data_IF_870902783911
#
_entry.id   IF_870902783911
#
_cell.length_a   1.000
_cell.length_b   1.000
_cell.length_c   1.000
_cell.angle_alpha   90.00
_cell.angle_beta   90.00
_cell.angle_gamma   90.00
#
_symmetry.space_group_name_H-M   'P 1'
#
loop_
_entity.id
_entity.type
_entity.pdbx_description
1 polymer ?
#
# COMPACT_ATOMS: atom_id res chain seq x y z
N UNK A 1 4.84 28.59 0.41
CA UNK A 1 5.69 27.48 -0.13
C UNK A 1 5.74 26.30 -0.19
N UNK A 2 4.49 25.53 0.10
CA UNK A 2 4.81 24.58 -0.21
C UNK A 2 3.43 23.94 -1.03
N UNK A 3 3.01 25.15 -1.43
CA UNK A 3 1.77 24.99 -2.64
C UNK A 3 2.15 24.83 -3.91
N UNK A 4 2.92 25.87 -3.79
CA UNK A 4 3.84 26.34 -5.10
C UNK A 4 4.89 25.21 -5.47
N UNK A 5 5.59 24.71 -4.99
CA UNK A 5 6.27 23.62 -5.02
C UNK A 5 5.63 22.36 -5.67
N UNK A 6 4.86 22.06 -4.79
CA UNK A 6 3.62 20.64 -5.04
C UNK A 6 3.04 20.94 -6.66
N UNK A 7 2.64 22.26 -7.06
CA UNK A 7 2.16 22.23 -8.09
C UNK A 7 3.19 22.41 -9.49
N UNK A 8 4.51 22.55 -9.19
CA UNK A 8 6.11 22.86 -10.16
C UNK A 8 6.11 21.03 -9.87
N UNK A 9 6.48 20.79 -8.96
CA UNK A 9 6.26 18.70 -8.88
C UNK A 9 5.27 17.87 -9.78
N UNK A 10 3.94 18.05 -9.97
CA UNK A 10 3.15 18.01 -10.22
C UNK A 10 2.85 18.01 -11.91
N UNK A 11 3.47 18.79 -12.42
CA UNK A 11 3.26 19.65 -13.72
C UNK A 11 4.89 19.01 -14.33
N UNK A 12 5.77 18.66 -13.43
CA UNK A 12 7.13 17.77 -14.85
C UNK A 12 6.67 16.71 -14.27
N UNK A 13 6.45 16.34 -13.14
CA UNK A 13 5.71 14.84 -13.03
C UNK A 13 4.75 14.30 -14.25
N UNK A 14 4.07 14.79 -14.84
CA UNK A 14 3.61 14.52 -15.86
C UNK A 14 3.86 14.98 -17.08
N UNK A 15 5.18 15.38 -17.55
CA UNK A 15 6.23 15.59 -18.58
C UNK A 15 6.01 17.03 -19.15
N UNK A 16 5.19 17.71 -17.85
CA UNK A 16 5.23 19.22 -18.24
C UNK A 16 6.65 19.72 -17.92
N UNK A 17 6.74 21.81 -18.31
CA UNK A 17 7.64 22.48 -18.32
C UNK A 17 7.28 23.63 -17.18
N UNK A 18 8.18 23.28 -16.36
CA UNK A 18 7.57 25.31 -15.22
C UNK A 18 9.17 25.73 -15.42
N UNK A 19 9.13 26.87 -15.17
CA UNK A 19 9.83 28.16 -15.42
C UNK A 19 9.25 29.42 -14.43
N UNK A 20 10.18 29.11 -13.18
CA UNK A 20 9.98 30.29 -12.48
C UNK A 20 10.63 31.70 -12.95
N UNK A 21 9.79 32.70 -13.41
CA UNK A 21 9.82 33.79 -13.83
C UNK A 21 10.18 35.17 -12.74
N UNK A 22 9.24 35.18 -12.19
CA UNK A 22 9.47 36.06 -10.93
C UNK A 22 8.75 35.32 -9.61
N UNK A 23 9.19 36.27 -8.25
CA UNK A 23 8.30 35.86 -7.29
C UNK A 23 6.77 35.39 -6.88
N UNK A 24 6.69 34.10 -6.66
CA UNK A 24 5.39 33.51 -6.75
C UNK A 24 4.60 33.50 -8.22
N UNK A 25 5.59 33.56 -9.11
CA UNK A 25 4.93 33.60 -10.79
C UNK A 25 5.58 32.69 -11.47
N UNK A 26 4.56 31.65 -12.18
CA UNK A 26 5.95 30.45 -13.11
C UNK A 26 4.91 30.42 -14.19
N UNK A 27 5.94 30.09 -15.41
CA UNK A 27 5.22 29.86 -16.59
C UNK A 27 5.73 28.57 -16.60
N UNK A 28 4.10 27.68 -17.53
CA UNK A 28 3.95 26.63 -17.61
C UNK A 28 3.75 26.12 -19.24
N UNK A 29 4.00 24.93 -19.35
CA UNK A 29 3.74 23.98 -20.30
C UNK A 29 3.27 23.02 -19.99
N UNK A 30 2.06 22.05 -20.77
CA UNK A 30 1.52 20.75 -20.49
C UNK A 30 1.96 20.38 -22.04
N UNK A 31 1.89 18.70 -21.94
CA UNK A 31 1.41 17.84 -23.21
C UNK A 31 -0.03 17.93 -23.77
N UNK A 32 0.31 17.85 -24.77
CA UNK A 32 -1.07 17.97 -25.61
C UNK A 32 -2.27 17.09 -24.80
N UNK A 33 -1.63 16.06 -24.23
CA UNK A 33 -2.78 15.05 -23.93
C UNK A 33 -3.51 15.28 -22.52
N UNK A 34 -2.94 16.20 -21.77
CA UNK A 34 -2.95 17.13 -20.49
C UNK A 34 -3.26 18.38 -20.81
N UNK A 35 -3.87 19.03 -21.60
CA UNK A 35 -4.56 20.35 -21.97
C UNK A 35 -5.58 20.68 -21.41
N UNK A 36 -6.25 19.46 -21.16
CA UNK A 36 -7.87 19.80 -20.02
C UNK A 36 -7.68 20.22 -18.49
N UNK A 37 -6.30 20.45 -17.78
CA UNK A 37 -5.87 20.74 -17.12
C UNK A 37 -5.63 22.25 -17.26
N UNK A 38 -5.05 22.82 -18.15
CA UNK A 38 -5.38 24.39 -18.34
C UNK A 38 -6.44 24.91 -19.07
N UNK A 39 -7.30 24.03 -18.81
CA UNK A 39 -8.80 24.75 -19.35
C UNK A 39 -9.12 24.66 -20.83
N UNK A 40 -7.82 23.68 -21.60
CA UNK A 40 -7.96 23.14 -22.98
C UNK A 40 -6.56 23.95 -23.28
N UNK A 41 -5.88 24.77 -22.59
CA UNK A 41 -4.51 25.55 -23.28
C UNK A 41 -3.30 24.65 -22.84
N UNK A 42 -2.49 24.61 -24.04
CA UNK A 42 -0.83 24.11 -23.81
C UNK A 42 -0.27 24.63 -22.70
N UNK A 43 -0.46 26.13 -22.23
CA UNK A 43 0.93 26.63 -21.35
C UNK A 43 -0.04 27.66 -20.97
N UNK A 44 0.29 28.34 -19.91
CA UNK A 44 -0.26 29.32 -18.86
C UNK A 44 0.78 30.05 -18.33
N UNK A 45 0.45 30.61 -17.29
CA UNK A 45 1.15 32.17 -16.14
C UNK A 45 0.48 31.69 -14.72
N UNK A 46 0.96 30.70 -13.86
CA UNK A 46 0.48 31.04 -12.89
C UNK A 46 1.05 31.69 -11.38
N UNK A 47 -0.37 32.42 -10.84
CA UNK A 47 0.48 33.08 -9.42
C UNK A 47 0.00 32.69 -8.29
N UNK A 48 0.68 32.43 -7.33
CA UNK A 48 0.90 31.93 -6.23
C UNK A 48 0.58 32.88 -5.11
N UNK A 49 0.53 34.22 -5.04
CA UNK A 49 0.47 34.91 -4.67
C UNK A 49 -0.99 35.81 -4.70
N UNK A 50 -1.53 36.88 -4.07
CA UNK A 50 -2.86 37.58 -4.47
C UNK A 50 -2.20 39.16 -5.15
N UNK A 51 -1.24 39.44 -4.69
CA UNK A 51 -0.95 40.65 -5.22
C UNK A 51 0.06 40.81 -6.59
N UNK A 52 0.41 39.50 -6.76
CA UNK A 52 1.15 38.93 -8.05
C UNK A 52 -0.24 38.70 -9.57
N UNK A 53 -1.15 38.44 -8.10
CA UNK A 53 -2.48 37.95 -9.33
C UNK A 53 -3.44 39.03 -9.86
N UNK A 54 -3.33 40.36 -9.40
CA UNK A 54 -3.18 41.30 -9.51
C UNK A 54 -2.46 42.15 -10.47
N UNK A 55 -1.21 42.19 -10.00
CA UNK A 55 -0.24 42.59 -10.88
C UNK A 55 -0.10 41.84 -12.42
N UNK A 56 -0.63 40.60 -12.59
CA UNK A 56 -0.29 39.95 -13.66
C UNK A 56 -1.57 39.18 -14.06
N UNK A 57 -2.89 40.04 -14.79
CA UNK A 57 -4.03 39.46 -15.12
C UNK A 57 -4.21 38.82 -15.87
N UNK A 58 -3.42 37.93 -16.99
CA UNK A 58 -2.87 37.07 -17.62
C UNK A 58 -2.70 35.52 -16.97
N UNK A 59 -2.19 36.01 -15.51
CA UNK A 59 -1.58 34.80 -14.85
C UNK A 59 -2.95 34.11 -14.12
N UNK A 60 -3.36 33.00 -13.58
CA UNK A 60 -4.04 32.17 -13.33
C UNK A 60 -3.54 32.20 -11.91
N UNK A 61 -4.42 32.51 -10.90
CA UNK A 61 -4.11 32.84 -9.35
C UNK A 61 -4.25 31.26 -8.81
N UNK A 62 -3.45 30.64 -8.13
CA UNK A 62 -3.37 29.43 -7.86
C UNK A 62 -3.50 29.08 -6.13
N UNK A 63 -4.54 28.80 -5.82
CA UNK A 63 -4.91 29.02 -4.18
C UNK A 63 -5.12 27.52 -4.05
N UNK A 64 -5.87 27.40 -2.60
CA UNK A 64 -6.59 25.89 -2.58
C UNK A 64 -7.73 25.82 -2.83
N UNK A 65 -8.60 25.46 -3.32
CA UNK A 65 -9.75 25.20 -4.16
C UNK A 65 -10.12 25.82 -5.27
N UNK A 66 -9.02 26.57 -6.04
CA UNK A 66 -8.55 27.00 -7.02
C UNK A 66 -9.16 25.55 -8.26
N UNK A 67 -9.65 25.94 -9.43
CA UNK A 67 -10.29 25.05 -10.04
C UNK A 67 -8.64 24.04 -10.87
N UNK A 68 -7.11 25.14 -11.49
CA UNK A 68 -6.28 24.27 -11.59
C UNK A 68 -5.89 23.45 -10.69
N UNK A 69 -5.69 23.80 -9.35
CA UNK A 69 -5.59 23.01 -8.13
C UNK A 69 -6.00 21.52 -8.06
N UNK A 70 -7.63 22.17 -7.94
CA UNK A 70 -8.53 20.71 -8.30
C UNK A 70 -7.87 19.38 -9.59
N UNK A 71 -7.84 19.95 -10.20
CA UNK A 71 -7.58 19.59 -11.72
C UNK A 71 -6.34 18.49 -11.71
N UNK A 72 -5.31 19.67 -11.10
CA UNK A 72 -3.94 18.64 -10.66
C UNK A 72 -4.13 18.10 -9.95
N UNK A 73 -4.71 18.06 -8.70
CA UNK A 73 -5.14 17.22 -7.51
C UNK A 73 -5.46 15.82 -8.35
N UNK A 74 -7.29 15.94 -9.02
CA UNK A 74 -7.46 14.94 -9.75
C UNK A 74 -6.56 14.31 -11.01
N UNK A 75 -5.43 14.90 -11.39
CA UNK A 75 -4.57 14.42 -12.27
C UNK A 75 -3.55 13.53 -12.04
N UNK A 76 -2.86 14.07 -10.58
CA UNK A 76 -2.18 12.73 -9.83
C UNK A 76 -2.55 12.32 -9.53
N UNK A 77 -3.73 12.50 -9.01
CA UNK A 77 -4.43 10.73 -8.53
C UNK A 77 -4.77 9.63 -9.21
N UNK A 78 -5.16 10.35 -10.68
CA UNK A 78 -5.51 9.17 -11.94
C UNK A 78 -3.74 8.49 -12.19
N UNK A 79 -2.75 9.54 -11.73
CA UNK A 79 -1.78 8.82 -12.21
C UNK A 79 -1.06 7.81 -10.58
N UNK A 80 -0.68 6.32 -11.52
CA UNK A 80 0.04 6.01 -10.38
C UNK A 80 1.78 6.28 -10.26
N UNK A 81 1.76 7.42 -9.58
CA UNK A 81 3.30 7.79 -9.26
C UNK A 81 4.16 6.65 -8.92
N UNK A 82 5.12 6.73 -9.78
CA UNK A 82 6.33 5.99 -9.32
C UNK A 82 7.17 7.40 -9.28
N UNK A 83 8.15 6.81 -8.20
CA UNK A 83 8.97 8.29 -7.59
C UNK A 83 10.24 7.16 -6.94
N UNK A 84 11.38 8.11 -7.30
CA UNK A 84 12.57 7.60 -6.24
C UNK A 84 13.30 8.93 -5.10
N UNK A 85 13.74 8.01 -4.23
CA UNK A 85 13.43 8.47 -3.09
C UNK A 85 14.80 8.34 -2.71
N UNK A 86 15.75 8.96 -2.15
CA UNK A 86 17.08 8.89 -1.65
C UNK A 86 16.91 9.37 -0.02
N UNK A 87 17.05 8.44 1.10
CA UNK A 87 17.34 8.55 2.69
C UNK A 87 18.41 9.46 2.87
N UNK A 88 17.80 10.36 3.56
CA UNK A 88 19.17 11.59 4.09
C UNK A 88 19.67 10.95 5.42
N UNK A 89 20.69 10.15 5.43
CA UNK A 89 21.09 10.13 6.73
C UNK A 89 22.13 10.48 6.85
N UNK A 90 22.38 10.95 8.40
CA UNK A 90 23.82 11.96 8.64
C UNK A 90 25.24 10.81 9.02
N UNK A 91 24.23 9.65 9.53
CA UNK A 91 25.69 8.08 10.13
C UNK A 91 25.57 6.86 9.84
N UNK A 92 25.91 6.58 8.63
CA UNK A 92 25.66 5.03 8.63
C UNK A 92 26.87 4.51 8.64
N UNK A 93 27.97 4.17 8.87
CA UNK A 93 29.06 3.74 9.53
C UNK A 93 29.05 3.12 11.19
N UNK A 94 29.83 2.19 11.16
CA UNK A 94 29.34 1.18 12.47
C UNK A 94 30.88 1.67 13.20
N UNK A 95 30.94 1.86 14.47
CA UNK A 95 32.05 1.36 14.64
C UNK A 95 32.17 0.25 15.69
N UNK A 96 33.31 -0.35 15.29
CA UNK A 96 33.23 -1.63 15.69
C UNK A 96 32.50 -2.69 14.99
N UNK A 97 32.65 -2.87 13.62
CA UNK A 97 31.75 -3.48 12.80
C UNK A 97 32.04 -5.52 13.55
N UNK A 98 33.16 -5.45 13.88
CA UNK A 98 33.29 -6.82 13.78
C UNK A 98 32.49 -7.28 15.22
N UNK A 99 32.88 -7.16 16.26
CA UNK A 99 32.10 -7.01 17.81
C UNK A 99 30.88 -7.07 17.84
N UNK A 100 30.01 -5.72 17.29
CA UNK A 100 28.70 -5.94 16.82
C UNK A 100 28.24 -7.03 15.62
N UNK A 101 28.61 -7.48 14.62
CA UNK A 101 28.34 -8.47 13.80
C UNK A 101 28.43 -10.32 14.95
N UNK A 102 29.34 -10.05 15.29
CA UNK A 102 29.45 -11.39 16.46
C UNK A 102 28.13 -11.93 17.09
N UNK A 103 27.34 -10.51 17.45
CA UNK A 103 26.11 -10.83 18.41
C UNK A 103 24.77 -11.47 17.74
N UNK A 104 25.10 -11.56 15.84
CA UNK A 104 24.24 -11.58 15.16
C UNK A 104 24.69 -13.53 14.36
N UNK A 105 26.30 -13.83 14.69
CA UNK A 105 26.50 -14.76 13.58
C UNK A 105 26.98 -15.73 15.21
N UNK A 106 27.07 -16.81 14.48
CA UNK A 106 26.70 -18.30 15.70
C UNK A 106 28.16 -18.28 16.40
N UNK A 107 27.66 -18.68 17.76
CA UNK A 107 29.02 -18.20 18.59
C UNK A 107 30.44 -18.80 18.75
N UNK A 108 30.18 -19.59 17.64
CA UNK A 108 31.16 -20.78 18.02
C UNK A 108 31.86 -20.43 16.58
N UNK A 109 33.33 -20.34 16.82
CA UNK A 109 34.54 -20.10 15.69
C UNK A 109 35.39 -18.55 15.82
N UNK A 110 36.45 -18.43 14.65
CA UNK A 110 36.74 -17.44 14.55
C UNK A 110 36.33 -16.59 13.78
N UNK A 111 36.02 -15.23 13.86
CA UNK A 111 35.44 -14.20 12.99
C UNK A 111 36.59 -13.38 11.91
N UNK A 112 36.62 -13.30 11.09
CA UNK A 112 37.40 -12.58 10.36
C UNK A 112 36.48 -11.80 9.46
N UNK A 113 36.82 -10.34 9.42
CA UNK A 113 36.13 -8.97 8.40
C UNK A 113 37.14 -9.29 7.39
N UNK A 114 36.08 -9.58 5.87
CA UNK A 114 36.93 -9.82 4.78
C UNK A 114 37.01 -8.22 4.08
N UNK A 115 36.03 -7.82 3.63
CA UNK A 115 36.11 -6.74 2.98
C UNK A 115 34.75 -5.96 3.61
N UNK A 116 34.57 -4.53 3.47
CA UNK A 116 33.27 -3.54 4.18
C UNK A 116 33.34 -2.56 2.77
N UNK A 117 32.21 -2.16 2.19
CA UNK A 117 32.06 -1.51 1.35
C UNK A 117 30.35 -0.73 1.88
N UNK A 118 30.65 0.77 0.95
CA UNK A 118 29.29 1.29 1.16
C UNK A 118 28.78 1.31 0.03
N UNK A 119 27.15 1.23 -0.09
CA UNK A 119 26.54 0.87 -0.94
C UNK A 119 24.95 1.80 -0.71
N UNK A 120 24.49 1.90 -2.00
CA UNK A 120 22.73 2.07 -1.88
C UNK A 120 22.57 0.86 -1.79
N UNK A 121 21.65 0.30 -0.77
CA UNK A 121 20.45 -0.49 -0.93
C UNK A 121 18.89 -0.26 -1.45
N UNK A 122 18.04 -0.43 -1.59
CA UNK A 122 16.70 -0.03 -2.33
C UNK A 122 15.75 -0.88 -1.51
N UNK A 123 14.47 -0.25 -1.00
CA UNK A 123 13.25 -0.48 -0.62
C UNK A 123 12.63 -0.17 -1.65
N UNK A 124 11.80 -1.06 -2.60
CA UNK A 124 10.12 -0.73 -2.80
C UNK A 124 9.19 -0.55 -2.11
N UNK A 125 8.27 0.46 -2.02
CA UNK A 125 7.39 0.83 -1.44
C UNK A 125 5.92 1.00 -2.22
N UNK A 126 5.19 0.41 -2.00
CA UNK A 126 3.96 0.35 -2.63
C UNK A 126 2.59 0.42 -1.89
N UNK A 127 2.16 1.69 -2.15
CA UNK A 127 1.26 2.14 -0.93
C UNK A 127 -0.04 1.67 -1.84
N UNK A 128 -1.49 1.17 -1.07
CA UNK A 128 -2.40 0.54 -1.12
C UNK A 128 -3.52 0.80 -0.91
N UNK A 129 -4.71 0.73 -1.71
CA UNK A 129 -5.90 1.52 -0.70
C UNK A 129 -6.69 0.00 -1.05
N UNK A 130 -7.17 -0.23 -0.18
CA UNK A 130 -8.12 -1.43 0.54
C UNK A 130 -9.29 -1.23 0.80
N UNK A 131 -10.48 -1.82 0.03
CA UNK A 131 -11.56 -1.38 0.16
C UNK A 131 -12.26 -2.40 0.77
N UNK A 132 -12.54 -2.79 1.84
CA UNK A 132 -13.65 -3.87 2.33
C UNK A 132 -15.01 -3.36 2.28
N UNK A 133 -15.47 -4.32 1.72
CA UNK A 133 -17.02 -4.33 0.62
C UNK A 133 -17.94 -4.94 1.37
N UNK A 134 -18.87 -4.42 1.91
CA UNK A 134 -19.98 -5.14 2.61
C UNK A 134 -21.34 -4.71 2.26
N UNK A 135 -21.94 -4.73 3.26
CA UNK A 135 -22.86 -3.44 3.59
C UNK A 135 -22.79 -1.83 3.12
N UNK A 136 -21.76 -2.01 3.89
CA UNK A 136 -20.68 -0.52 3.83
C UNK A 136 -19.53 -0.93 3.18
N UNK A 137 -18.91 0.26 2.90
CA UNK A 137 -17.92 0.33 2.20
C UNK A 137 -16.52 1.09 2.93
N UNK A 138 -15.61 0.37 3.60
CA UNK A 138 -14.50 1.03 4.54
C UNK A 138 -13.22 1.01 3.56
N UNK A 139 -12.53 2.29 3.13
CA UNK A 139 -11.29 2.80 2.95
C UNK A 139 -9.65 2.63 3.52
N UNK A 140 -9.49 1.85 3.62
CA UNK A 140 -7.62 1.82 4.43
C UNK A 140 -6.82 1.73 3.60
N UNK A 141 -5.83 2.98 3.31
CA UNK A 141 -4.65 3.20 2.97
C UNK A 141 -3.49 2.58 3.74
N UNK A 142 -2.82 1.56 3.05
CA UNK A 142 -1.52 0.61 3.70
C UNK A 142 -0.20 0.87 2.92
N UNK A 143 0.66 0.93 3.41
CA UNK A 143 1.87 0.81 2.84
C UNK A 143 2.79 -0.31 3.12
N UNK A 144 3.48 -1.00 1.67
CA UNK A 144 4.08 -2.02 2.12
C UNK A 144 5.25 -1.63 1.77
N UNK A 145 6.59 -1.65 2.64
CA UNK A 145 7.93 -1.71 2.39
C UNK A 145 8.86 -3.52 2.02
N UNK A 146 9.20 -4.05 1.09
CA UNK A 146 9.62 -4.79 0.36
C UNK A 146 11.51 -4.44 0.26
N UNK A 147 12.12 -4.95 0.85
CA UNK A 147 13.61 -4.92 0.99
C UNK A 147 13.96 -5.56 -0.68
N UNK A 148 14.70 -5.04 -1.07
CA UNK A 148 15.07 -5.01 -3.06
C UNK A 148 16.12 -6.48 -2.68
N UNK A 149 16.81 -6.64 -1.72
CA UNK A 149 17.82 -7.52 -1.42
C UNK A 149 17.09 -9.14 -1.29
N UNK A 150 16.41 -8.90 -0.75
CA UNK A 150 15.90 -10.14 -0.32
C UNK A 150 14.62 -10.75 -0.24
N UNK A 151 13.63 -9.65 -0.76
CA UNK A 151 12.30 -9.32 -1.46
C UNK A 151 11.25 -10.15 -0.54
N UNK A 152 12.01 -9.73 1.05
CA UNK A 152 10.89 -9.94 2.39
C UNK A 152 10.36 -8.55 2.08
N UNK A 153 9.14 -8.51 3.14
CA UNK A 153 8.15 -7.30 3.25
C UNK A 153 9.12 -7.03 4.48
N UNK A 154 9.44 -5.80 4.59
CA UNK A 154 10.24 -5.16 5.78
C UNK A 154 9.01 -4.30 7.02
N UNK A 155 8.20 -5.12 7.75
CA UNK A 155 7.22 -4.01 8.49
C UNK A 155 7.98 -2.92 9.70
N UNK A 156 9.32 -3.45 10.31
CA UNK A 156 10.30 -2.27 10.66
C UNK A 156 10.55 -0.97 10.00
N UNK A 157 11.19 -1.52 8.97
CA UNK A 157 11.00 -0.41 8.13
C UNK A 157 10.23 0.41 7.66
N UNK A 158 9.16 -0.49 7.28
CA UNK A 158 7.84 0.70 7.22
C UNK A 158 7.42 1.56 8.27
N UNK A 159 7.40 1.52 9.79
CA UNK A 159 7.35 2.05 10.83
C UNK A 159 8.51 3.55 10.73
N UNK A 160 9.53 2.75 10.64
CA UNK A 160 10.67 3.77 10.56
C UNK A 160 11.04 4.68 9.80
N UNK A 161 10.16 4.53 8.82
CA UNK A 161 10.87 5.28 7.59
C UNK A 161 9.21 6.83 7.36
N UNK A 162 7.79 6.28 8.54
CA UNK A 162 7.42 7.61 8.90
C UNK A 162 7.88 8.80 9.32
N UNK A 163 9.39 8.67 9.50
CA UNK A 163 10.50 9.74 10.48
C UNK A 163 11.81 10.25 9.19
N UNK A 164 11.85 9.38 8.60
CA UNK A 164 12.85 9.24 7.47
C UNK A 164 12.87 10.76 6.66
N UNK A 165 13.91 11.32 6.60
CA UNK A 165 13.72 12.38 6.01
C UNK A 165 14.71 12.25 4.44
N UNK A 166 13.91 12.60 3.13
CA UNK A 166 14.41 12.09 2.01
C UNK A 166 14.51 13.34 1.01
N UNK A 167 15.53 12.93 -0.10
CA UNK A 167 15.64 13.76 -1.14
C UNK A 167 15.55 13.56 -2.78
N UNK A 168 14.91 14.06 -3.79
CA UNK A 168 14.83 13.19 -5.34
C UNK A 168 15.79 13.01 -5.40
N UNK A 169 17.32 14.00 -4.69
CA UNK A 169 18.40 13.21 -5.33
C UNK A 169 19.42 12.87 -4.62
N UNK A 170 20.72 12.31 -5.22
CA UNK A 170 21.44 11.22 -4.04
C UNK A 170 22.43 12.39 -3.63
N UNK A 171 22.93 12.88 -2.15
CA UNK A 171 23.66 13.25 -1.75
C UNK A 171 25.18 13.22 -1.82
N UNK A 172 25.19 11.64 -2.14
CA UNK A 172 26.26 10.58 -2.33
C UNK A 172 26.10 9.88 -3.38
N UNK A 173 27.55 9.97 -4.54
CA UNK A 173 27.53 9.11 -5.45
C UNK A 173 28.26 8.02 -4.84
N UNK A 174 27.54 6.54 -4.30
CA UNK A 174 27.49 5.48 -4.22
C UNK A 174 27.18 4.39 -4.73
N UNK A 175 27.76 3.33 -5.05
CA UNK A 175 27.38 1.80 -6.14
C UNK A 175 25.97 1.27 -5.54
N UNK A 176 25.40 0.82 -6.58
CA UNK A 176 24.14 0.05 -6.06
C UNK A 176 24.34 -0.95 -5.47
N UNK A 177 23.67 -1.21 -4.44
CA UNK A 177 23.88 -2.74 -4.01
C UNK A 177 23.09 -3.82 -4.99
N UNK A 178 23.04 -5.43 -4.69
CA UNK A 178 22.05 -6.03 -5.53
C UNK A 178 20.97 -6.38 -4.81
N UNK A 179 20.18 -6.06 -5.92
CA UNK A 179 18.65 -5.95 -6.20
C UNK A 179 18.08 -6.81 -6.72
N UNK A 180 17.08 -7.16 -6.42
CA UNK A 180 15.61 -8.14 -6.79
C UNK A 180 15.15 -7.27 -8.45
N UNK A 181 14.83 -7.79 -9.51
CA UNK A 181 13.68 -6.95 -10.26
C UNK A 181 12.47 -6.38 -9.61
N UNK A 182 12.45 -5.05 -9.98
CA UNK A 182 11.13 -4.44 -9.57
C UNK A 182 9.84 -5.21 -9.78
N UNK A 183 9.60 -5.79 -10.93
CA UNK A 183 8.63 -6.70 -11.26
C UNK A 183 8.14 -8.17 -10.37
N UNK A 184 9.75 -8.28 -9.60
CA UNK A 184 9.46 -9.68 -9.04
C UNK A 184 8.98 -9.20 -7.54
N UNK A 185 9.75 -8.66 -7.16
CA UNK A 185 9.45 -7.34 -5.97
C UNK A 185 8.23 -7.20 -6.20
N UNK A 186 7.41 -6.63 -6.41
CA UNK A 186 6.19 -6.17 -6.77
C UNK A 186 4.98 -7.32 -6.94
N UNK A 187 5.24 -8.35 -7.47
CA UNK A 187 4.68 -9.31 -7.24
C UNK A 187 4.29 -9.98 -5.93
N UNK A 188 6.04 -10.11 -5.07
CA UNK A 188 5.99 -10.56 -4.08
C UNK A 188 4.88 -10.02 -3.00
N UNK A 189 5.13 -8.17 -2.98
CA UNK A 189 3.77 -7.54 -2.27
C UNK A 189 3.02 -7.80 -2.72
N UNK A 190 2.56 -7.86 -3.68
CA UNK A 190 1.46 -7.64 -3.98
C UNK A 190 0.28 -8.92 -3.44
N UNK A 191 0.99 -10.17 -3.71
CA UNK A 191 0.80 -11.51 -2.60
C UNK A 191 0.58 -11.06 -1.45
N UNK A 192 1.83 -11.22 -0.85
CA UNK A 192 1.24 -10.17 0.42
C UNK A 192 0.36 -9.75 0.98
N UNK A 193 0.25 -8.42 -0.08
CA UNK A 193 -0.93 -7.83 0.69
C UNK A 193 -2.14 -8.21 0.16
N UNK A 194 -2.36 -8.94 -0.58
CA UNK A 194 -3.83 -10.17 -1.20
C UNK A 194 -3.89 -10.45 -0.12
N UNK A 195 -3.36 -11.62 0.67
CA UNK A 195 -3.33 -12.73 1.53
C UNK A 195 -3.66 -11.99 2.63
N UNK A 196 -2.81 -10.81 3.16
CA UNK A 196 -3.46 -9.65 4.39
C UNK A 196 -4.17 -9.71 4.75
N UNK A 197 -5.01 -8.69 3.43
CA UNK A 197 -6.37 -7.87 3.13
C UNK A 197 -7.58 -9.22 3.68
N UNK A 198 -7.33 -10.10 2.54
CA UNK A 198 -8.09 -11.21 2.66
C UNK A 198 -8.89 -12.07 4.11
N UNK A 199 -7.16 -12.42 4.90
CA UNK A 199 -7.38 -12.41 5.73
C UNK A 199 -8.36 -11.64 7.01
N UNK A 200 -7.83 -10.23 6.78
CA UNK A 200 -8.26 -9.22 7.87
C UNK A 200 -9.90 -8.85 7.06
N UNK A 201 -10.58 -9.21 5.69
CA UNK A 201 -11.50 -8.91 5.06
C UNK A 201 -12.59 -10.14 6.20
N UNK A 202 -11.63 -11.71 6.20
CA UNK A 202 -12.45 -12.67 6.79
C UNK A 202 -12.46 -12.35 8.34
N UNK A 203 -11.80 -12.04 8.99
CA UNK A 203 -11.47 -11.26 10.68
C UNK A 203 -12.92 -10.42 10.36
N UNK A 204 -13.51 -9.23 9.55
CA UNK A 204 -13.96 -8.49 10.03
C UNK A 204 -15.78 -9.47 9.78
N UNK A 205 -15.95 -10.15 9.10
CA UNK A 205 -17.12 -10.77 8.49
C UNK A 205 -17.11 -12.13 9.60
N UNK A 206 -16.36 -12.69 10.70
CA UNK A 206 -16.01 -13.80 11.62
C UNK A 206 -16.63 -13.35 12.39
N UNK A 207 -17.73 -12.20 12.61
CA UNK A 207 -18.65 -11.49 14.19
C UNK A 207 -19.63 -12.64 14.05
N UNK A 208 -19.80 -13.07 15.64
CA UNK A 208 -21.07 -13.26 16.21
C UNK A 208 -22.75 -12.61 16.20
N UNK A 209 -22.52 -11.87 15.64
CA UNK A 209 -23.70 -11.12 14.79
C UNK A 209 -24.07 -11.81 13.87
N UNK A 210 -23.32 -12.01 12.88
CA UNK A 210 -23.91 -13.07 11.67
C UNK A 210 -24.37 -14.25 12.07
N UNK A 211 -23.80 -15.31 13.17
CA UNK A 211 -24.77 -16.22 13.41
C UNK A 211 -25.92 -16.07 14.42
N UNK A 212 -25.78 -14.83 15.44
CA UNK A 212 -27.13 -14.55 15.72
C UNK A 212 -28.29 -13.93 14.97
N UNK A 213 -27.86 -13.69 13.73
CA UNK A 213 -28.79 -13.32 12.63
C UNK A 213 -29.46 -14.53 11.75
N UNK A 214 -28.44 -15.42 11.54
CA UNK A 214 -29.05 -16.81 10.85
C UNK A 214 -29.67 -17.63 11.76
N UNK A 215 -29.30 -17.66 12.75
CA UNK A 215 -29.83 -18.12 14.27
C UNK A 215 -31.38 -17.48 14.65
N UNK A 216 -31.67 -16.21 14.28
CA UNK A 216 -33.03 -15.80 14.12
C UNK A 216 -33.52 -15.92 13.09
N UNK A 217 -33.15 -15.92 12.24
CA UNK A 217 -34.24 -16.07 10.99
C UNK A 217 -34.13 -17.52 10.60
N UNK A 218 -33.70 -18.36 11.15
CA UNK A 218 -33.86 -19.56 11.27
C UNK A 218 -35.11 -20.33 12.12
N UNK A 219 -34.99 -19.85 13.51
CA UNK A 219 -36.52 -19.86 14.66
C UNK A 219 -37.16 -19.04 14.07
N UNK A 220 -37.40 -18.09 13.32
CA UNK A 220 -38.58 -17.26 12.52
C UNK A 220 -39.44 -18.04 11.10
N UNK A 221 -38.45 -18.56 10.36
CA UNK A 221 -39.27 -19.66 9.05
C UNK A 221 -39.53 -20.80 10.26
N UNK A 222 -38.44 -21.07 11.06
CA UNK A 222 -38.99 -22.94 11.45
C UNK A 222 -40.39 -22.64 11.86
N UNK A 223 -40.81 -21.71 13.28
CA UNK A 223 -41.81 -21.36 13.34
C UNK A 223 -43.03 -21.49 12.75
N UNK A 224 -42.89 -20.59 11.59
CA UNK A 224 -43.88 -20.45 10.40
C UNK A 224 -44.31 -21.60 9.40
N UNK A 225 -42.87 -22.43 9.51
CA UNK A 225 -42.97 -23.97 8.34
C UNK A 225 -44.13 -24.26 9.37
N UNK A 226 -44.16 -24.98 11.24
CA UNK A 226 -44.29 -25.88 11.88
C UNK A 226 -46.02 -24.87 12.62
N UNK A 227 -45.97 -23.76 12.15
CA UNK A 227 -47.84 -23.42 11.78
C UNK A 227 -48.30 -23.55 11.13
N UNK A 228 -47.39 -23.83 9.56
CA UNK A 228 -48.46 -24.21 8.57
C UNK A 228 -48.88 -26.05 8.88
N UNK A 229 -47.60 -26.49 9.00
CA UNK A 229 -47.80 -27.99 9.38
C UNK A 229 -49.07 -28.18 10.25
N UNK A 230 -48.85 -27.77 11.30
CA UNK A 230 -50.29 -27.88 11.86
C UNK A 230 -51.53 -27.91 11.40
N UNK A 231 -51.37 -26.77 10.79
CA UNK A 231 -52.78 -26.05 10.00
C UNK A 231 -52.89 -27.14 8.68
N UNK A 232 -52.40 -27.89 8.03
CA UNK A 232 -52.60 -29.03 7.42
C UNK A 232 -53.07 -30.50 7.87
N UNK A 233 -52.66 -30.36 9.14
CA UNK A 233 -52.95 -32.17 9.85
C UNK A 233 -54.03 -31.88 10.66
N UNK A 234 -55.49 -30.75 10.17
CA UNK A 234 -56.37 -30.55 10.58
C UNK A 234 -57.38 -31.83 9.85
N UNK A 235 -58.79 -32.32 10.70
CA UNK A 235 -59.18 -33.12 10.40
C UNK A 235 -60.21 -32.40 9.21
N UNK A 236 -60.48 -32.94 8.49
CA UNK A 236 -61.57 -32.19 7.31
C UNK A 236 -61.38 -30.83 6.30
N UNK A 237 -60.30 -31.29 6.05
CA UNK A 237 -59.34 -30.42 4.63
C UNK A 237 -59.99 -30.81 3.47
N UNK A 238 -60.30 -30.18 2.80
CA UNK A 238 -60.66 -30.32 1.45
C UNK A 238 -59.02 -30.51 0.49
N UNK A 239 -59.12 -31.08 -0.50
CA UNK A 239 -57.87 -31.25 -1.58
C UNK A 239 -57.14 -30.05 -2.03
N UNK A 240 -57.87 -29.77 -2.24
CA UNK A 240 -57.71 -27.96 -2.81
C UNK A 240 -57.28 -27.20 -1.59
N UNK A 241 -57.80 -27.56 -0.22
CA UNK A 241 -57.08 -26.54 0.79
C UNK A 241 -55.63 -26.90 1.18
N UNK A 242 -55.71 -28.06 1.45
CA UNK A 242 -54.32 -28.82 1.13
C UNK A 242 -53.26 -28.83 0.14
N UNK A 243 -53.53 -28.76 -0.96
CA UNK A 243 -52.84 -27.88 -2.44
C UNK A 243 -52.32 -27.02 -2.10
N UNK A 244 -53.38 -25.97 -1.54
CA UNK A 244 -53.11 -24.41 -0.99
C UNK A 244 -51.75 -24.33 -0.02
N UNK A 245 -52.31 -24.88 1.02
CA UNK A 245 -51.11 -24.72 2.44
C UNK A 245 -49.40 -25.41 1.95
N UNK A 246 -49.28 -26.82 0.69
CA UNK A 246 -48.16 -26.96 0.28
C UNK A 246 -47.77 -25.96 -0.18
N UNK A 247 -48.12 -25.10 -1.22
CA UNK A 247 -47.97 -24.05 -2.15
C UNK A 247 -47.23 -22.85 -0.90
N UNK A 248 -48.03 -22.37 0.16
CA UNK A 248 -47.34 -21.70 1.22
C UNK A 248 -46.37 -22.18 1.81
N UNK A 249 -46.21 -23.86 1.96
CA UNK A 249 -44.80 -24.13 2.23
C UNK A 249 -43.90 -23.73 1.61
N UNK A 250 -43.98 -24.48 0.52
CA UNK A 250 -42.51 -24.26 -0.62
C UNK A 250 -42.32 -22.74 -1.24
N UNK A 251 -43.49 -21.36 -0.76
CA UNK A 251 -43.31 -20.32 -0.52
C UNK A 251 -42.47 -19.91 0.44
N UNK A 252 -43.04 -19.72 1.67
CA UNK A 252 -42.55 -19.71 2.87
C UNK A 252 -40.75 -20.37 2.46
N UNK A 253 -40.20 -21.16 2.06
CA UNK A 253 -39.05 -21.75 2.05
C UNK A 253 -38.28 -21.31 1.37
N UNK A 254 -38.53 -20.86 0.16
CA UNK A 254 -37.49 -19.88 -0.77
C UNK A 254 -37.42 -18.57 -0.60
N UNK A 255 -38.35 -18.19 0.38
CA UNK A 255 -38.19 -17.13 0.83
C UNK A 255 -36.97 -16.94 1.98
N UNK A 256 -37.00 -17.91 2.88
CA UNK A 256 -36.19 -18.31 3.70
C UNK A 256 -34.71 -18.60 3.43
N UNK A 257 -34.17 -19.37 1.72
CA UNK A 257 -33.27 -19.84 0.80
C UNK A 257 -32.80 -18.08 0.76
N UNK A 258 -34.04 -17.22 0.65
CA UNK A 258 -33.14 -15.47 -0.34
C UNK A 258 -32.97 -15.32 0.84
N UNK A 259 -33.60 -14.85 1.98
CA UNK A 259 -33.32 -14.27 3.64
C UNK A 259 -31.79 -14.59 3.87
N UNK A 260 -31.64 -15.87 3.68
CA UNK A 260 -30.35 -16.48 4.48
C UNK A 260 -29.29 -15.87 3.54
N UNK A 261 -29.48 -16.38 1.98
CA UNK A 261 -28.29 -15.51 0.94
C UNK A 261 -28.26 -14.31 1.31
N UNK A 262 -29.28 -13.27 1.80
CA UNK A 262 -29.15 -12.05 1.87
C UNK A 262 -28.38 -11.26 2.99
N UNK A 263 -28.56 -12.23 4.21
CA UNK A 263 -27.80 -11.85 4.95
C UNK A 263 -26.58 -12.53 5.24
N UNK A 264 -25.99 -13.45 4.07
CA UNK A 264 -24.62 -14.04 4.31
C UNK A 264 -23.95 -13.27 3.53
N UNK A 265 -24.69 -12.83 2.10
CA UNK A 265 -23.60 -11.66 1.35
C UNK A 265 -23.67 -10.41 2.02
N UNK A 266 -24.67 -9.67 2.83
CA UNK A 266 -24.32 -8.63 3.80
C UNK A 266 -23.52 -9.02 4.49
N UNK A 267 -22.94 -9.60 5.26
CA UNK A 267 -21.93 -9.73 6.10
C UNK A 267 -20.47 -10.24 5.31
N UNK A 268 -20.72 -10.90 4.48
CA UNK A 268 -19.46 -11.15 3.72
C UNK A 268 -18.58 -10.26 3.00
N UNK A 269 -17.71 -10.04 3.78
CA UNK A 269 -16.63 -8.85 3.22
C UNK A 269 -15.51 -9.53 2.58
N UNK A 270 -15.72 -8.76 1.06
CA UNK A 270 -15.12 -8.67 0.18
C UNK A 270 -13.62 -7.81 0.23
N UNK A 271 -12.34 -8.29 -0.30
CA UNK A 271 -11.04 -6.90 0.21
C UNK A 271 -11.05 -6.75 -1.65
N UNK A 272 -11.00 -5.33 -2.08
CA UNK A 272 -11.02 -5.11 -3.06
C UNK A 272 -9.40 -3.77 -3.19
N UNK A 273 -8.15 -4.62 -4.13
CA UNK A 273 -7.14 -3.88 -4.17
C UNK A 273 -6.68 -3.47 -5.02
N UNK A 274 -6.21 -1.67 -4.54
CA UNK A 274 -5.83 -0.81 -5.78
C UNK A 274 -4.66 -0.20 -5.34
N UNK A 275 -3.38 -0.02 -6.43
CA UNK A 275 -2.15 0.50 -6.13
C UNK A 275 -2.21 1.53 -6.40
N UNK A 276 -1.74 2.48 -5.22
CA UNK A 276 -2.09 4.28 -5.77
C UNK A 276 -0.55 4.69 -6.00
N UNK A 277 0.49 4.10 -5.47
CA UNK A 277 1.69 4.34 -6.25
C UNK A 277 2.95 3.56 -5.34
N UNK A 278 3.92 3.56 -6.42
CA UNK A 278 5.13 3.03 -5.95
C UNK A 278 6.64 4.14 -6.11
N UNK A 279 6.63 3.70 -4.61
CA UNK A 279 8.59 4.43 -4.86
C UNK A 279 9.41 3.43 -4.53
N UNK A 280 10.69 4.09 -5.14
CA UNK A 280 12.15 3.02 -4.82
C UNK A 280 12.54 3.72 -3.73
N UNK A 281 13.05 3.25 -2.45
CA UNK A 281 13.99 4.23 -1.58
C UNK A 281 15.41 3.84 -1.70
N UNK A 282 16.18 4.59 -1.49
CA UNK A 282 17.50 4.32 -1.80
C UNK A 282 18.07 4.36 -0.57
N UNK A 283 18.67 3.76 0.34
CA UNK A 283 19.37 3.71 1.60
C UNK A 283 20.73 3.80 1.53
N UNK A 284 21.72 4.67 1.73
CA UNK A 284 23.09 4.39 2.39
C UNK A 284 23.07 3.07 3.13
N UNK A 285 24.03 2.30 2.92
CA UNK A 285 24.47 0.98 4.18
C UNK A 285 25.88 0.84 3.69
N UNK A 286 26.13 -0.08 5.14
CA UNK A 286 27.57 -0.73 4.67
C UNK A 286 27.40 -2.04 4.96
N UNK A 287 28.10 -2.67 3.47
CA UNK A 287 28.16 -4.38 3.43
C UNK A 287 29.32 -4.19 3.91
N UNK A 288 29.22 -6.00 4.63
CA UNK A 288 30.43 -6.82 5.09
C UNK A 288 29.97 -8.06 4.52
N UNK A 289 31.47 -8.64 4.32
CA UNK A 289 31.41 -9.81 3.98
C UNK A 289 32.84 -10.48 5.46
N UNK A 290 32.47 -11.33 6.15
CA UNK A 290 33.08 -12.27 7.07
C UNK A 290 33.39 -13.56 6.70
N UNK A 291 33.97 -13.77 7.18
CA UNK A 291 34.44 -15.35 7.14
C UNK A 291 34.09 -15.28 8.53
N UNK A 292 33.96 -16.86 9.05
CA UNK A 292 34.18 -17.82 9.73
C UNK A 292 34.52 -19.29 10.16
N UNK A 293 35.25 -19.27 10.69
CA UNK A 293 36.59 -20.58 10.63
C UNK A 293 35.83 -21.11 12.02
N UNK A 294 35.34 -22.50 11.31
CA UNK A 294 34.92 -23.50 12.20
C UNK A 294 35.21 -24.99 12.01
N UNK A 295 36.04 -25.83 13.24
CA UNK A 295 36.66 -27.31 12.71
C UNK A 295 37.18 -27.54 11.11
N UNK A 296 38.40 -26.63 10.59
CA UNK A 296 38.33 -26.30 9.23
C UNK A 296 37.79 -26.77 8.55
N UNK A 297 36.26 -25.99 8.69
CA UNK A 297 35.30 -25.24 7.83
C UNK A 297 35.34 -23.43 7.86
N UNK A 298 35.03 -23.20 6.44
CA UNK A 298 35.46 -21.68 6.08
C UNK A 298 34.36 -21.33 5.76
N UNK A 299 33.35 -20.76 6.36
CA UNK A 299 32.05 -20.16 6.04
C UNK A 299 31.54 -18.68 5.84
N UNK A 300 31.31 -18.63 4.52
CA UNK A 300 31.12 -16.95 4.25
C UNK A 300 29.82 -16.19 4.49
N UNK A 301 30.35 -15.11 5.13
CA UNK A 301 28.84 -14.59 5.94
C UNK A 301 28.16 -12.86 4.95
N UNK A 302 27.30 -12.63 4.07
CA UNK A 302 27.50 -11.20 3.45
C UNK A 302 26.08 -10.33 4.76
N UNK A 303 26.38 -9.23 5.18
CA UNK A 303 25.44 -8.86 6.08
C UNK A 303 25.66 -7.41 5.51
N UNK A 304 24.82 -6.47 5.92
CA UNK A 304 24.45 -5.06 5.61
C UNK A 304 24.04 -4.39 6.71
N UNK A 305 24.38 -3.39 7.12
CA UNK A 305 24.23 -2.84 8.28
C UNK A 305 23.34 -1.70 7.73
N UNK A 306 21.40 -1.34 8.63
CA UNK A 306 20.69 -0.74 7.92
C UNK A 306 20.90 0.03 8.80
N UNK A 307 21.31 1.58 8.80
CA UNK A 307 20.83 2.83 9.34
C UNK A 307 19.87 3.16 9.81
N UNK A 308 18.82 2.75 9.79
CA UNK A 308 17.58 3.62 9.73
C UNK A 308 17.15 2.58 10.73
N UNK A 309 17.30 1.50 10.49
CA UNK A 309 16.69 0.35 11.93
C UNK A 309 17.98 0.08 12.92
N UNK A 310 19.10 0.56 12.40
CA UNK A 310 20.83 0.72 13.57
C UNK A 310 20.69 -0.95 13.77
N UNK A 311 20.23 -1.98 13.01
CA UNK A 311 20.25 -3.57 12.57
C UNK A 311 21.41 -3.75 11.64
N UNK A 312 21.82 -4.74 11.78
CA UNK A 312 22.04 -6.17 10.20
C UNK A 312 21.31 -6.81 9.68
N UNK A 313 21.12 -6.52 8.37
CA UNK A 313 20.24 -7.31 7.46
C UNK A 313 20.94 -8.17 6.86
N UNK A 314 20.25 -9.44 6.44
CA UNK A 314 21.26 -10.25 5.12
C UNK A 314 21.18 -9.78 4.18
N UNK A 315 22.46 -9.64 3.13
CA UNK A 315 22.21 -9.36 2.21
C UNK A 315 22.18 -10.52 0.89
N UNK A 316 21.97 -9.99 -0.46
CA UNK A 316 21.50 -11.06 -1.42
C UNK A 316 22.96 -11.89 -1.48
N UNK A 317 22.99 -13.27 -1.85
CA UNK A 317 23.41 -14.15 -1.95
C UNK A 317 24.24 -14.83 -0.77
N UNK A 318 23.76 -14.73 0.41
CA UNK A 318 24.26 -15.20 1.79
C UNK A 318 23.80 -16.61 1.27
N UNK A 319 24.28 -17.65 1.65
CA UNK A 319 23.87 -19.30 1.45
C UNK A 319 25.14 -19.94 2.25
N UNK A 320 24.71 -21.16 3.11
CA UNK A 320 22.80 -21.46 3.50
C UNK A 320 23.64 -21.93 5.38
N UNK A 321 22.67 -21.94 6.24
CA UNK A 321 21.27 -22.68 6.27
C UNK A 321 20.08 -21.57 6.86
#
# INVERSE_FOLDING_TARGET
MRLQQFVMDAIEAMGGVVVQTEYALCEVMLPEQRRGILQGRGEGVLAFDYEVAEEHPEAEFVTFGSYLFEQLIAAVQTMAVSGVRYADVERWQVQDPLAKLRKRLPEQGQYTLISEREALAAWAVYAYRVAYVADDREEVYEQLWVDMATGAVDEEMAIAAQQLPYRSEPSTQLPLADALPLTESFLRGYRYMRERAEREGSRRTAGLQLDREIARINDYYDALIQENAKRSQRKGLSEAKLAELATKEAAIRLEHEKQLRDIESKYTVRAELALDYGLLYYVPVTEYTVSREYRKQTELYRLRYNPILKTFQSARGSIPD
#
